data_IF_748439577874
#
_entry.id   IF_748439577874
#
_cell.length_a   1.000
_cell.length_b   1.000
_cell.length_c   1.000
_cell.angle_alpha   90.00
_cell.angle_beta   90.00
_cell.angle_gamma   90.00
#
_symmetry.space_group_name_H-M   'P 1'
#
loop_
_entity.id
_entity.type
_entity.pdbx_description
1 polymer ?
#
# COMPACT_ATOMS: atom_id res chain seq x y z
N UNK A 1 23.19 32.96 -54.78
CA UNK A 1 23.93 32.12 -53.45
C UNK A 1 22.49 31.76 -52.32
N UNK A 2 21.25 32.38 -52.59
CA UNK A 2 20.20 32.22 -51.48
C UNK A 2 19.51 31.59 -51.56
N UNK A 3 19.58 30.49 -52.24
CA UNK A 3 18.90 29.09 -52.38
C UNK A 3 19.69 27.62 -52.21
N UNK A 4 20.51 28.14 -52.24
CA UNK A 4 21.59 26.86 -50.90
C UNK A 4 21.71 26.41 -49.60
N UNK A 5 21.03 28.01 -49.08
CA UNK A 5 21.05 27.56 -47.38
C UNK A 5 19.70 27.15 -46.68
N UNK A 6 19.15 27.36 -47.39
CA UNK A 6 17.35 27.42 -47.34
C UNK A 6 17.30 25.30 -47.70
N UNK A 7 17.49 24.82 -48.61
CA UNK A 7 17.68 22.93 -49.15
C UNK A 7 18.65 22.49 -47.75
N UNK A 8 19.69 23.25 -47.26
CA UNK A 8 20.52 22.47 -46.22
C UNK A 8 19.47 22.58 -44.69
N UNK A 9 18.92 23.87 -44.41
CA UNK A 9 18.53 23.21 -43.29
C UNK A 9 17.02 22.97 -43.40
N UNK A 10 16.33 22.35 -44.12
CA UNK A 10 15.39 21.92 -44.40
C UNK A 10 15.71 20.00 -44.36
N UNK A 11 17.36 19.73 -45.18
CA UNK A 11 17.52 18.50 -44.66
C UNK A 11 18.16 18.01 -43.42
N UNK A 12 18.54 19.49 -42.55
CA UNK A 12 18.63 19.07 -41.13
C UNK A 12 17.83 18.87 -40.52
N UNK A 13 16.11 19.77 -40.41
CA UNK A 13 15.52 19.35 -39.71
C UNK A 13 14.80 17.82 -40.10
N UNK A 14 14.64 17.34 -41.60
CA UNK A 14 14.11 15.81 -41.81
C UNK A 14 15.28 14.96 -41.01
N UNK A 15 16.34 15.03 -41.02
CA UNK A 15 17.08 14.09 -40.47
C UNK A 15 17.15 14.07 -38.61
N UNK A 16 16.59 15.02 -38.22
CA UNK A 16 16.75 15.16 -36.72
C UNK A 16 15.42 14.68 -36.58
N UNK A 17 14.57 14.59 -37.09
CA UNK A 17 13.51 13.72 -36.78
C UNK A 17 12.69 12.59 -36.91
N UNK A 18 14.00 11.98 -38.25
CA UNK A 18 14.22 10.43 -38.03
C UNK A 18 15.31 9.46 -36.88
N UNK A 19 15.94 10.21 -36.43
CA UNK A 19 16.41 9.71 -34.81
C UNK A 19 16.12 9.53 -34.21
N UNK A 20 14.56 9.88 -33.66
CA UNK A 20 13.73 9.92 -32.08
C UNK A 20 12.57 9.24 -32.20
N UNK A 21 12.85 8.36 -33.39
CA UNK A 21 11.53 7.40 -33.03
C UNK A 21 12.15 5.71 -32.53
N UNK A 22 12.65 5.86 -30.99
CA UNK A 22 12.50 4.91 -30.48
C UNK A 22 11.33 4.31 -30.03
N UNK A 23 11.00 3.03 -30.28
CA UNK A 23 9.94 2.42 -29.91
C UNK A 23 10.31 2.12 -28.58
N UNK A 24 9.83 2.71 -27.36
CA UNK A 24 9.95 1.94 -26.35
C UNK A 24 8.94 1.09 -26.21
N UNK A 25 9.22 -0.59 -26.59
CA UNK A 25 8.58 -1.71 -26.06
C UNK A 25 9.04 -1.88 -24.54
N UNK A 26 7.42 -1.16 -24.24
CA UNK A 26 6.91 -1.11 -22.51
C UNK A 26 6.65 -3.19 -22.61
N UNK A 27 7.34 -3.71 -22.12
CA UNK A 27 6.79 -5.21 -21.71
C UNK A 27 5.95 -4.73 -20.85
N UNK A 28 4.39 -5.11 -21.54
CA UNK A 28 3.53 -5.17 -20.61
C UNK A 28 3.25 -6.50 -19.42
N UNK A 29 4.33 -6.01 -18.12
CA UNK A 29 3.52 -6.95 -17.14
C UNK A 29 2.19 -6.74 -16.33
N UNK A 30 1.58 -7.28 -17.40
CA UNK A 30 -0.08 -7.30 -16.70
C UNK A 30 -0.43 -7.36 -15.06
N UNK A 31 0.02 -6.23 -14.22
CA UNK A 31 -0.56 -7.09 -12.70
C UNK A 31 -1.64 -7.22 -12.19
N UNK A 32 -2.51 -7.93 -12.17
CA UNK A 32 -3.43 -8.41 -11.74
C UNK A 32 -3.58 -8.13 -10.14
N UNK A 33 -5.02 -7.24 -9.56
CA UNK A 33 -5.08 -6.62 -8.60
C UNK A 33 -6.39 -7.57 -8.37
N UNK A 34 -6.44 -8.28 -6.91
CA UNK A 34 -7.40 -8.69 -6.64
C UNK A 34 -8.32 -7.86 -5.77
N UNK A 35 -9.52 -7.55 -6.60
CA UNK A 35 -10.70 -7.08 -6.16
C UNK A 35 -11.44 -7.59 -5.21
N UNK A 36 -11.30 -9.27 -4.73
CA UNK A 36 -12.39 -9.69 -3.89
C UNK A 36 -11.12 -9.64 -2.68
N UNK A 37 -12.11 -10.56 -1.84
CA UNK A 37 -11.55 -10.61 -0.76
C UNK A 37 -10.21 -11.43 -0.48
N UNK A 38 -9.21 -11.31 0.73
CA UNK A 38 -8.12 -12.31 0.51
C UNK A 38 -8.35 -11.96 2.09
N UNK A 39 -8.01 -13.45 2.70
CA UNK A 39 -7.91 -13.82 3.94
C UNK A 39 -5.98 -13.39 4.33
N UNK A 40 -5.93 -12.62 5.56
CA UNK A 40 -4.98 -12.37 6.16
C UNK A 40 -4.97 -13.36 7.71
N UNK A 41 -3.76 -14.28 7.74
CA UNK A 41 -3.37 -15.18 8.42
C UNK A 41 -1.97 -14.79 9.09
N UNK A 42 -1.90 -15.27 10.47
CA UNK A 42 -0.64 -15.54 11.52
C UNK A 42 0.58 -15.69 10.20
N UNK A 43 1.66 -16.10 10.18
CA UNK A 43 2.72 -17.17 9.87
C UNK A 43 2.61 -18.29 10.61
N UNK A 44 3.23 -19.35 9.52
CA UNK A 44 3.00 -21.04 9.76
C UNK A 44 3.28 -21.17 11.21
N UNK A 45 4.48 -20.72 11.01
CA UNK A 45 5.25 -20.39 12.71
C UNK A 45 4.63 -20.29 14.05
N UNK A 46 3.58 -19.59 14.08
CA UNK A 46 2.32 -19.28 14.88
C UNK A 46 1.17 -19.61 14.87
N UNK A 47 1.22 -20.44 16.07
CA UNK A 47 -0.75 -20.89 16.52
C UNK A 47 -1.27 -19.86 16.56
N UNK A 48 -2.42 -19.84 15.50
CA UNK A 48 -3.29 -18.79 15.76
C UNK A 48 -3.98 -18.84 17.05
N UNK A 49 -4.37 -17.53 17.50
CA UNK A 49 -5.22 -17.34 18.78
C UNK A 49 -6.97 -16.44 18.62
N UNK A 50 -6.78 -16.00 17.41
CA UNK A 50 -7.85 -15.34 16.80
C UNK A 50 -8.39 -15.71 15.29
N UNK A 51 -9.20 -15.78 14.79
CA UNK A 51 -9.85 -15.96 13.54
C UNK A 51 -9.15 -15.17 12.54
N UNK A 52 -8.90 -16.46 11.32
CA UNK A 52 -8.46 -14.72 10.16
C UNK A 52 -9.13 -13.64 9.85
N UNK A 53 -8.27 -12.81 9.43
CA UNK A 53 -9.28 -11.51 8.97
C UNK A 53 -9.47 -11.69 7.24
N UNK A 54 -10.89 -11.50 6.90
CA UNK A 54 -11.03 -10.98 5.44
C UNK A 54 -10.56 -9.36 4.99
N UNK A 55 -9.93 -9.67 4.81
CA UNK A 55 -9.42 -8.08 3.94
C UNK A 55 -10.39 -7.73 2.37
N UNK A 56 -10.54 -6.93 2.15
CA UNK A 56 -11.46 -6.52 0.69
C UNK A 56 -10.73 -5.41 0.02
N UNK A 57 -9.82 -5.60 -0.56
CA UNK A 57 -9.16 -4.25 -1.59
C UNK A 57 -10.30 -3.13 -1.92
N UNK A 58 -11.52 -4.02 -2.46
CA UNK A 58 -12.49 -3.12 -3.00
C UNK A 58 -12.99 -1.67 -1.93
N UNK A 59 -12.82 -2.26 -1.00
CA UNK A 59 -13.10 -1.09 0.41
C UNK A 59 -12.42 -0.26 0.58
N UNK A 60 -10.72 -0.60 0.09
CA UNK A 60 -9.97 0.45 0.15
C UNK A 60 -9.41 0.89 -1.04
N UNK A 61 -9.84 0.97 -2.43
CA UNK A 61 -9.50 1.63 -3.19
C UNK A 61 -9.53 2.87 -3.36
N UNK A 62 -9.75 3.66 -2.38
CA UNK A 62 -9.94 5.26 -2.59
C UNK A 62 -8.02 5.99 -1.73
N UNK A 63 -7.53 4.57 -1.71
CA UNK A 63 -6.38 5.01 -0.69
C UNK A 63 -5.42 4.33 -2.13
N UNK A 64 -4.22 5.28 -2.25
CA UNK A 64 -2.99 4.92 -3.05
C UNK A 64 -2.58 3.63 -2.70
N UNK A 65 -2.25 2.81 -3.28
CA UNK A 65 -1.78 1.16 -3.17
C UNK A 65 -0.31 1.09 -2.26
N UNK A 66 0.49 2.27 -2.66
CA UNK A 66 1.37 2.79 -1.57
C UNK A 66 1.35 3.27 0.00
N UNK A 67 0.21 3.01 0.15
CA UNK A 67 0.08 3.39 1.67
C UNK A 67 -0.70 2.15 2.21
N UNK A 68 -0.23 1.05 1.37
CA UNK A 68 -0.33 -0.27 2.01
C UNK A 68 1.20 -1.01 1.72
N UNK A 69 1.32 -1.05 0.52
CA UNK A 69 1.95 -1.42 0.23
C UNK A 69 3.28 -0.52 0.11
N UNK A 70 3.57 0.42 1.22
CA UNK A 70 4.73 1.16 1.22
C UNK A 70 6.23 1.00 0.59
N UNK A 71 6.78 -0.13 -0.02
CA UNK A 71 8.11 0.00 -0.53
C UNK A 71 8.03 -0.90 -2.07
N UNK A 72 6.45 -0.24 -2.72
CA UNK A 72 5.92 -0.68 -4.00
C UNK A 72 6.54 0.95 -4.52
N UNK A 73 6.97 0.50 -5.63
CA UNK A 73 7.39 1.73 -6.48
C UNK A 73 6.70 2.00 -8.45
N UNK A 74 5.75 1.01 -8.43
CA UNK A 74 5.09 1.15 -9.10
C UNK A 74 4.76 -0.16 -10.45
N UNK A 75 6.31 -0.68 -10.57
CA UNK A 75 6.29 -1.15 -11.97
C UNK A 75 6.75 -2.79 -11.70
N UNK A 76 6.92 -3.56 -10.72
CA UNK A 76 7.37 -4.14 -10.00
C UNK A 76 6.11 -5.54 -9.50
N UNK A 77 6.16 -6.69 -9.46
CA UNK A 77 5.27 -7.22 -8.65
C UNK A 77 4.96 -6.91 -7.53
N UNK A 78 3.47 -6.61 -6.48
CA UNK A 78 3.78 -6.87 -5.28
C UNK A 78 3.74 -7.21 -4.27
N UNK A 79 4.71 -7.05 -3.41
CA UNK A 79 5.03 -8.46 -2.48
C UNK A 79 4.28 -8.35 -1.16
N UNK A 80 4.08 -9.30 -0.65
CA UNK A 80 3.62 -9.81 1.11
C UNK A 80 4.24 -8.53 2.08
N UNK A 81 3.52 -8.39 3.02
CA UNK A 81 4.52 -7.53 4.10
C UNK A 81 5.14 -8.51 4.73
N UNK A 82 5.17 -10.21 4.94
CA UNK A 82 6.18 -10.90 5.54
C UNK A 82 6.91 -11.84 4.65
N UNK A 83 7.21 -11.00 3.74
CA UNK A 83 8.24 -11.39 3.02
C UNK A 83 9.94 -11.34 4.10
N UNK A 84 10.54 -12.22 3.52
CA UNK A 84 12.06 -12.84 4.21
C UNK A 84 12.64 -10.92 3.94
N UNK A 85 13.30 -10.90 5.36
CA UNK A 85 13.92 -9.21 5.78
C UNK A 85 12.77 -8.19 5.86
N UNK A 86 11.08 -8.30 5.60
CA UNK A 86 10.25 -7.36 6.50
C UNK A 86 9.79 -7.64 7.76
N UNK A 87 8.48 -7.66 7.33
CA UNK A 87 7.35 -8.05 8.86
C UNK A 87 7.56 -9.52 8.84
N UNK A 88 8.77 -9.84 8.95
CA UNK A 88 8.92 -11.80 8.80
C UNK A 88 9.43 -12.11 10.12
N UNK A 89 9.04 -11.51 11.32
CA UNK A 89 9.30 -12.20 12.81
C UNK A 89 7.78 -12.51 13.17
N UNK A 90 7.81 -13.92 14.04
CA UNK A 90 6.25 -14.28 14.25
C UNK A 90 6.85 -13.53 16.17
N UNK A 91 7.73 -13.26 16.62
CA UNK A 91 7.22 -12.49 18.42
C UNK A 91 8.52 -11.16 17.55
N UNK A 92 8.21 -10.59 19.38
CA UNK A 92 8.10 -9.01 19.33
C UNK A 92 9.43 -8.68 19.98
N UNK A 93 10.87 -8.64 19.15
CA UNK A 93 11.79 -8.81 19.39
C UNK A 93 12.94 -8.44 20.15
N UNK A 94 13.72 -8.68 21.17
CA UNK A 94 13.89 -8.13 22.42
C UNK A 94 15.45 -7.81 22.36
N UNK A 95 16.28 -7.02 22.88
CA UNK A 95 17.73 -6.52 23.17
C UNK A 95 18.59 -8.06 23.62
N UNK A 96 19.63 -8.52 23.43
CA UNK A 96 20.54 -9.25 23.31
C UNK A 96 20.61 -9.72 24.98
N UNK A 97 20.11 -10.63 25.40
CA UNK A 97 20.36 -10.93 26.87
C UNK A 97 19.02 -10.04 28.15
N UNK A 98 17.96 -9.17 27.12
CA UNK A 98 17.53 -8.75 27.82
C UNK A 98 16.02 -9.08 27.56
N UNK A 99 15.44 -8.68 28.98
CA UNK A 99 13.71 -8.71 28.53
C UNK A 99 13.08 -7.23 27.74
N UNK A 100 13.97 -6.18 27.37
CA UNK A 100 13.75 -4.87 26.82
C UNK A 100 13.37 -5.47 25.62
N UNK A 101 12.17 -4.81 24.98
CA UNK A 101 12.16 -4.97 23.66
C UNK A 101 13.02 -3.97 22.95
N UNK A 102 13.55 -4.76 21.88
CA UNK A 102 14.60 -4.20 20.97
C UNK A 102 13.20 -2.94 20.11
N UNK A 103 13.34 -1.81 19.95
CA UNK A 103 12.23 -0.70 19.45
C UNK A 103 12.78 -0.57 17.92
N UNK A 104 14.09 -0.74 17.57
CA UNK A 104 14.81 -0.69 16.31
C UNK A 104 14.37 -1.41 14.98
N UNK A 105 14.15 -2.82 15.76
CA UNK A 105 13.57 -4.02 15.23
C UNK A 105 12.71 -4.69 15.21
N UNK A 106 11.30 -4.00 16.31
CA UNK A 106 9.94 -3.56 16.26
C UNK A 106 8.83 -3.93 15.30
N UNK A 107 8.91 -3.26 14.44
CA UNK A 107 8.65 -3.15 13.33
C UNK A 107 8.89 -4.25 12.10
N UNK A 108 9.52 -5.55 12.55
CA UNK A 108 9.93 -6.57 11.59
C UNK A 108 8.28 -7.68 12.33
N UNK A 109 8.40 -7.29 13.52
CA UNK A 109 7.17 -8.41 14.43
C UNK A 109 5.71 -8.06 13.07
N UNK A 110 4.94 -8.83 12.38
CA UNK A 110 4.13 -9.18 11.76
C UNK A 110 3.05 -8.12 12.22
N UNK A 111 2.59 -8.87 13.47
CA UNK A 111 1.53 -8.06 14.15
C UNK A 111 1.71 -6.82 14.42
N UNK A 112 2.62 -6.14 15.08
CA UNK A 112 2.90 -4.53 14.48
C UNK A 112 2.72 -4.11 13.56
N UNK A 113 3.28 -4.72 12.58
CA UNK A 113 3.15 -4.39 11.14
C UNK A 113 1.37 -4.01 10.34
N UNK A 114 0.78 -5.17 10.77
CA UNK A 114 -0.99 -4.97 10.30
C UNK A 114 -1.21 -4.61 11.31
N UNK A 115 -1.73 -4.61 12.69
CA UNK A 115 -2.44 -3.65 13.48
C UNK A 115 -1.68 -2.56 13.50
N UNK A 116 -0.64 -1.97 13.11
CA UNK A 116 -0.20 -0.32 12.72
C UNK A 116 -0.72 0.33 11.86
N UNK A 117 -1.20 -0.60 10.30
CA UNK A 117 -1.99 -0.38 9.13
C UNK A 117 -3.21 -0.07 9.23
N UNK A 118 -3.71 -1.43 9.28
CA UNK A 118 -5.20 -1.13 9.84
C UNK A 118 -6.07 -0.32 10.97
N UNK A 119 -5.09 -0.53 12.00
CA UNK A 119 -6.01 -0.31 13.34
C UNK A 119 -5.50 0.92 13.09
N UNK A 120 -4.31 1.48 12.78
CA UNK A 120 -3.86 3.38 12.50
C UNK A 120 -5.29 4.18 11.98
N UNK A 121 -4.75 3.72 10.54
CA UNK A 121 -6.01 4.82 9.79
C UNK A 121 -7.28 4.47 9.88
N UNK A 122 -8.00 3.11 10.65
CA UNK A 122 -9.01 3.06 11.23
C UNK A 122 -9.52 4.26 12.73
N UNK A 123 -8.31 4.39 13.58
CA UNK A 123 -8.61 4.97 14.10
C UNK A 123 -8.38 6.38 14.28
N UNK A 124 -7.92 6.77 12.91
CA UNK A 124 -7.60 8.21 12.90
C UNK A 124 -9.13 8.49 12.07
N UNK A 125 -9.32 8.07 10.73
CA UNK A 125 -10.50 8.28 10.42
C UNK A 125 -12.04 8.40 10.94
N UNK A 126 -11.73 7.57 12.51
CA UNK A 126 -12.47 7.36 13.52
C UNK A 126 -13.14 8.68 14.18
N UNK A 127 -11.63 9.83 14.46
CA UNK A 127 -11.55 10.80 15.13
C UNK A 127 -11.90 11.61 13.67
N UNK A 128 -11.20 11.96 12.73
CA UNK A 128 -12.19 13.06 11.83
C UNK A 128 -13.32 12.91 11.57
N UNK A 129 -13.67 11.31 11.22
CA UNK A 129 -15.72 11.20 11.46
C UNK A 129 -16.23 11.97 12.54
N UNK A 130 -15.16 11.86 13.57
CA UNK A 130 -16.22 12.45 14.89
C UNK A 130 -16.26 13.93 14.71
N UNK A 131 -14.98 14.97 14.91
CA UNK A 131 -15.00 16.11 14.52
C UNK A 131 -16.14 16.58 13.08
N UNK A 132 -16.19 16.00 12.18
CA UNK A 132 -17.30 16.42 10.86
C UNK A 132 -18.24 16.37 12.01
N UNK A 133 -18.54 15.07 12.93
CA UNK A 133 -19.81 15.02 13.08
C UNK A 133 -20.25 16.26 13.97
N UNK A 134 -19.22 16.38 14.80
CA UNK A 134 -19.53 17.75 15.44
C UNK A 134 -19.67 19.52 14.92
N UNK A 135 -19.22 19.52 13.99
CA UNK A 135 -19.18 20.40 12.93
C UNK A 135 -20.26 20.86 12.09
N UNK A 136 -20.50 19.81 11.37
CA UNK A 136 -21.30 19.70 10.34
C UNK A 136 -22.95 19.24 11.12
N UNK A 137 -23.45 19.21 12.32
CA UNK A 137 -24.76 18.57 12.81
C UNK A 137 -25.69 19.71 12.11
N UNK A 138 -25.45 20.64 11.39
CA UNK A 138 -26.78 21.02 10.44
C UNK A 138 -27.36 20.70 8.99
N UNK A 139 -26.07 19.65 8.56
CA UNK A 139 -26.05 18.84 6.92
C UNK A 139 -26.66 17.99 6.77
N UNK A 140 -27.79 17.50 6.37
CA UNK A 140 -28.59 16.08 5.25
C UNK A 140 -27.66 15.24 4.71
N UNK A 141 -25.92 14.95 5.57
CA UNK A 141 -25.28 14.82 4.70
C UNK A 141 -24.79 13.15 5.38
N UNK A 142 -25.08 12.15 5.02
CA UNK A 142 -24.26 10.70 5.59
C UNK A 142 -22.55 11.04 5.67
N UNK A 143 -22.36 11.10 7.19
CA UNK A 143 -20.79 10.89 7.36
C UNK A 143 -20.38 9.59 7.04
N UNK A 144 -19.05 9.95 6.72
CA UNK A 144 -18.29 8.73 5.54
C UNK A 144 -18.02 7.64 6.89
N UNK A 145 -17.97 6.32 6.55
CA UNK A 145 -17.94 5.10 7.40
C UNK A 145 -15.78 5.05 7.74
N UNK A 146 -15.94 4.01 8.35
CA UNK A 146 -14.52 3.69 8.46
C UNK A 146 -14.84 2.43 8.98
N UNK A 147 -13.31 1.37 8.82
CA UNK A 147 -12.90 0.39 9.41
C UNK A 147 -13.27 0.04 10.71
N UNK A 148 -12.88 -1.64 11.53
CA UNK A 148 -12.96 -1.47 12.55
C UNK A 148 -11.60 -1.37 13.25
N UNK A 149 -12.20 -0.99 14.57
CA UNK A 149 -11.13 -0.44 15.06
C UNK A 149 -10.47 -1.45 16.09
N UNK A 150 -11.47 -2.39 16.55
CA UNK A 150 -11.38 -3.39 18.00
C UNK A 150 -11.36 -4.84 17.08
N UNK A 151 -10.40 -5.84 18.34
CA UNK A 151 -10.20 -6.82 18.39
C UNK A 151 -10.94 -8.05 17.60
N UNK A 152 -12.42 -7.65 18.08
CA UNK A 152 -13.32 -8.60 17.15
C UNK A 152 -13.99 -7.71 16.23
N UNK A 153 -13.80 -6.56 15.63
CA UNK A 153 -14.31 -6.15 14.61
C UNK A 153 -13.23 -6.63 13.52
N UNK A 154 -12.06 -6.71 13.24
CA UNK A 154 -11.10 -7.46 12.43
C UNK A 154 -11.07 -8.75 12.36
N UNK A 155 -10.95 -9.74 13.84
CA UNK A 155 -11.00 -11.03 14.26
C UNK A 155 -12.78 -11.36 14.54
N UNK A 156 -13.45 -11.72 13.57
CA UNK A 156 -15.06 -12.39 14.52
C UNK A 156 -14.09 -13.32 15.34
N UNK A 157 -15.33 -13.68 16.04
CA UNK A 157 -15.85 -14.75 17.26
C UNK A 157 -16.02 -15.63 16.28
N UNK A 158 -15.38 -16.84 16.24
CA UNK A 158 -16.03 -17.83 15.81
C UNK A 158 -17.54 -18.37 16.22
#
# INVERSE_FOLDING_TARGET
MRSLSFVGVLLLIGMIACASLGIAVAGDEEMCVTMGTIVLEPPDTVEAKRAAVEFQHGLHMVIACNNCHHTWEGTEPITGCMTAGCHDLDTLPRKEGSKIIDKDQAFRYYKNAYHGQCIGCHKTMKLEIQEMANTLAAIDGQLPATGPTGCIGCHPKE
#
